data_IF_391937694219
#
_entry.id   IF_391937694219
#
_cell.length_a   1.000
_cell.length_b   1.000
_cell.length_c   1.000
_cell.angle_alpha   90.00
_cell.angle_beta   90.00
_cell.angle_gamma   90.00
#
_symmetry.space_group_name_H-M   'P 1'
#
loop_
_entity.id
_entity.type
_entity.pdbx_description
1 polymer ?
#
# COMPACT_ATOMS: atom_id res chain seq x y z
N UNK A 1 -6.20 17.24 12.14
CA UNK A 1 -6.68 15.92 13.05
C UNK A 1 -5.73 15.31 12.70
N UNK A 2 -5.36 14.39 13.67
CA UNK A 2 -4.49 13.30 13.63
C UNK A 2 -5.27 12.13 13.76
N UNK A 3 -5.15 11.17 13.02
CA UNK A 3 -6.39 9.92 13.62
C UNK A 3 -5.06 8.77 14.10
N UNK A 4 -5.11 7.72 14.23
CA UNK A 4 -4.56 6.43 15.58
C UNK A 4 -3.37 6.22 14.05
N UNK A 5 -2.17 6.06 14.28
CA UNK A 5 -1.41 5.13 14.01
C UNK A 5 -1.16 3.85 14.42
N UNK A 6 -1.80 2.48 13.77
CA UNK A 6 -1.64 0.99 14.29
C UNK A 6 -0.49 0.74 13.84
N UNK A 7 0.91 0.37 14.55
CA UNK A 7 1.89 -0.50 14.04
C UNK A 7 1.56 -1.90 14.76
N UNK A 8 1.60 -2.96 14.01
CA UNK A 8 1.80 -4.18 14.88
C UNK A 8 2.35 -5.13 14.20
N UNK A 9 2.05 -6.51 14.51
CA UNK A 9 3.13 -7.92 13.74
C UNK A 9 4.50 -8.16 14.58
N UNK A 10 5.10 -9.51 14.21
CA UNK A 10 6.27 -9.49 14.63
C UNK A 10 7.59 -8.86 13.58
N UNK A 11 7.29 -8.48 12.28
CA UNK A 11 8.27 -7.99 11.46
C UNK A 11 8.62 -6.05 12.05
N UNK A 12 8.79 -5.33 11.39
CA UNK A 12 10.28 -4.11 11.82
C UNK A 12 8.66 -2.99 10.49
N UNK A 13 8.40 -1.68 11.11
CA UNK A 13 8.47 -0.82 10.42
C UNK A 13 8.92 0.42 10.97
N UNK A 14 9.49 0.75 9.62
CA UNK A 14 10.49 2.04 9.68
C UNK A 14 9.71 3.30 9.42
N UNK A 15 9.69 4.08 9.54
CA UNK A 15 8.94 5.70 8.99
C UNK A 15 10.26 6.55 9.02
N UNK A 16 10.87 7.15 8.07
CA UNK A 16 11.60 8.69 7.75
C UNK A 16 10.77 9.69 7.99
N UNK A 17 11.52 10.61 7.98
CA UNK A 17 11.30 12.18 8.87
C UNK A 17 9.90 12.56 8.02
N UNK A 18 9.33 13.37 8.71
CA UNK A 18 8.17 14.29 7.80
C UNK A 18 6.87 13.56 7.21
N UNK A 19 6.90 12.40 7.85
CA UNK A 19 5.53 11.46 7.43
C UNK A 19 3.84 12.14 8.07
N UNK A 20 3.14 12.00 7.37
CA UNK A 20 1.77 12.65 7.64
C UNK A 20 1.02 11.71 7.70
N UNK A 21 -0.07 11.51 9.00
CA UNK A 21 -0.95 10.50 9.46
C UNK A 21 -2.16 11.48 9.21
N UNK A 22 -3.05 10.71 8.62
CA UNK A 22 -4.75 11.56 8.55
C UNK A 22 -4.72 12.98 7.65
N UNK A 23 -5.92 12.89 7.09
CA UNK A 23 -6.38 13.89 6.82
C UNK A 23 -7.97 14.67 6.97
N UNK A 24 -7.84 15.97 7.53
CA UNK A 24 -9.13 15.94 8.27
C UNK A 24 -10.63 15.86 7.57
N UNK A 25 -10.37 16.36 6.55
CA UNK A 25 -11.27 16.38 5.16
C UNK A 25 -11.77 15.41 4.99
N UNK A 26 -10.84 14.12 4.78
CA UNK A 26 -10.95 12.98 3.97
C UNK A 26 -12.27 12.33 4.86
N UNK A 27 -13.34 11.70 4.25
CA UNK A 27 -13.63 9.82 5.07
C UNK A 27 -12.96 9.38 6.25
N UNK A 28 -13.71 9.22 7.22
CA UNK A 28 -13.44 8.58 8.75
C UNK A 28 -14.89 7.53 8.62
N UNK A 29 -14.09 6.47 8.67
CA UNK A 29 -14.85 4.80 9.35
C UNK A 29 -14.06 4.99 10.17
N UNK A 30 -14.79 4.17 11.22
CA UNK A 30 -14.79 4.48 12.83
C UNK A 30 -13.77 5.66 13.54
N UNK A 31 -12.38 5.46 13.88
CA UNK A 31 -11.36 6.11 14.11
C UNK A 31 -10.54 6.87 12.70
N UNK A 32 -10.78 6.36 11.93
CA UNK A 32 -9.88 6.58 10.71
C UNK A 32 -8.71 6.34 10.96
N UNK A 33 -8.42 5.17 11.61
CA UNK A 33 -6.84 4.79 11.69
C UNK A 33 -6.07 4.33 10.49
N UNK A 34 -4.81 4.44 10.41
CA UNK A 34 -3.67 4.20 9.00
C UNK A 34 -3.30 3.04 10.38
N UNK A 35 -3.12 1.51 9.63
CA UNK A 35 -2.58 0.50 9.93
C UNK A 35 -1.33 0.22 9.32
N UNK A 36 -0.39 -0.34 9.69
CA UNK A 36 0.90 -0.74 9.04
C UNK A 36 1.30 -2.19 9.72
N UNK A 37 0.98 -3.09 9.24
CA UNK A 37 1.01 -4.68 9.96
C UNK A 37 1.88 -5.29 9.35
N UNK A 38 3.56 -5.88 10.01
CA UNK A 38 4.61 -6.61 9.48
C UNK A 38 4.68 -7.67 10.43
N UNK A 39 3.55 -8.65 9.42
CA UNK A 39 2.99 -9.77 9.90
C UNK A 39 4.53 -10.93 10.37
N UNK A 40 5.03 -11.47 9.39
CA UNK A 40 6.52 -12.08 9.97
C UNK A 40 7.08 -11.40 10.11
N UNK A 41 8.17 -12.14 11.17
CA UNK A 41 9.31 -11.74 12.08
C UNK A 41 10.31 -11.09 11.17
N UNK A 42 10.51 -11.50 9.53
CA UNK A 42 11.27 -10.78 8.91
C UNK A 42 10.50 -9.63 7.66
N UNK A 43 9.53 -9.54 7.86
CA UNK A 43 8.51 -8.77 7.35
C UNK A 43 9.05 -7.01 7.45
N UNK A 44 8.62 -6.50 6.54
CA UNK A 44 9.10 -5.25 6.75
C UNK A 44 8.19 -4.15 5.90
N UNK A 45 7.72 -3.04 6.30
CA UNK A 45 7.11 -2.18 6.24
C UNK A 45 8.13 -0.88 5.96
N UNK A 46 8.55 0.12 4.96
CA UNK A 46 9.42 0.62 5.09
C UNK A 46 8.89 1.98 4.17
N UNK A 47 8.95 3.22 4.85
CA UNK A 47 7.98 4.75 4.76
C UNK A 47 9.10 5.39 4.43
N UNK A 48 9.50 6.38 3.10
CA UNK A 48 10.23 7.60 2.39
C UNK A 48 9.59 9.00 3.11
N UNK A 49 10.66 9.72 3.43
CA UNK A 49 10.71 11.15 3.91
C UNK A 49 9.27 11.68 3.43
N UNK A 50 8.54 12.30 3.95
CA UNK A 50 7.27 13.55 3.17
C UNK A 50 6.20 12.82 3.02
N UNK A 51 6.19 11.19 3.31
CA UNK A 51 4.97 10.56 2.55
C UNK A 51 3.67 10.79 3.51
N UNK A 52 2.76 11.09 2.62
CA UNK A 52 1.83 11.63 3.38
C UNK A 52 0.33 10.20 3.25
N UNK A 53 -0.19 9.64 4.43
CA UNK A 53 -1.15 8.96 4.49
C UNK A 53 -2.27 9.45 4.72
N UNK A 54 -3.82 9.32 3.53
CA UNK A 54 -5.15 10.06 4.68
C UNK A 54 -5.11 8.87 5.29
N UNK A 55 -7.17 8.81 5.45
CA UNK A 55 -7.50 8.01 6.61
C UNK A 55 -7.84 6.50 6.28
N UNK A 56 -7.76 5.17 7.16
CA UNK A 56 -7.99 4.56 7.04
C UNK A 56 -7.55 3.72 5.96
N UNK A 57 -6.05 3.88 6.07
CA UNK A 57 -5.06 3.23 5.05
C UNK A 57 -4.61 1.86 6.01
N UNK A 58 -4.81 0.31 4.79
CA UNK A 58 -4.15 -0.38 5.59
C UNK A 58 -2.84 -1.13 5.06
N UNK A 59 -2.13 -1.55 5.45
CA UNK A 59 -0.67 -1.66 4.46
C UNK A 59 -0.04 -3.18 5.42
N UNK A 60 -0.47 -4.12 4.68
CA UNK A 60 -0.37 -5.36 4.87
C UNK A 60 0.91 -6.49 4.75
N UNK A 61 2.35 -6.41 5.35
CA UNK A 61 3.46 -7.22 4.61
C UNK A 61 3.33 -8.76 5.46
N UNK A 62 3.79 -9.69 4.86
CA UNK A 62 3.86 -10.88 5.08
C UNK A 62 5.57 -10.86 4.37
N UNK A 63 5.95 -10.12 3.72
CA UNK A 63 7.33 -10.52 3.07
C UNK A 63 8.07 -8.40 3.29
N UNK A 64 7.85 -8.24 2.14
CA UNK A 64 8.25 -6.79 2.00
C UNK A 64 7.41 -5.18 1.41
N UNK A 65 6.77 -4.03 2.40
CA UNK A 65 6.52 -2.86 1.38
C UNK A 65 7.33 -1.94 1.84
N UNK A 66 7.75 -1.76 0.22
CA UNK A 66 8.49 -0.05 0.55
C UNK A 66 7.52 0.57 -0.53
N UNK A 67 7.77 1.63 0.55
CA UNK A 67 7.26 2.91 0.11
C UNK A 67 8.21 4.58 -0.02
N UNK A 68 8.00 4.95 -1.29
CA UNK A 68 9.25 5.61 -1.57
C UNK A 68 9.09 7.24 -0.55
N UNK A 69 9.46 8.25 -1.41
CA UNK A 69 9.64 9.56 -0.49
C UNK A 69 8.39 10.46 -0.72
N UNK A 70 7.80 11.32 -0.40
CA UNK A 70 7.26 11.89 -1.01
C UNK A 70 5.28 11.77 -1.73
N UNK A 71 5.63 10.40 -1.34
CA UNK A 71 4.45 9.59 -1.63
C UNK A 71 2.72 10.60 -0.73
N UNK A 72 1.71 9.91 -1.75
CA UNK A 72 -0.03 10.78 -1.55
C UNK A 72 -0.67 9.35 -1.22
N UNK A 73 -0.87 9.05 -0.12
CA UNK A 73 -1.84 7.99 -0.01
C UNK A 73 -2.89 8.29 0.34
N UNK A 74 -4.13 7.64 -0.59
CA UNK A 74 -5.24 8.67 -0.47
C UNK A 74 -6.50 7.65 0.84
N UNK A 75 -7.25 8.06 0.87
CA UNK A 75 -8.14 7.31 1.82
C UNK A 75 -8.32 5.51 1.41
N UNK A 76 -8.79 4.94 2.59
CA UNK A 76 -9.20 3.76 2.38
C UNK A 76 -8.44 2.87 1.49
N UNK A 77 -6.89 3.15 1.42
CA UNK A 77 -6.29 2.72 0.01
C UNK A 77 -5.48 1.01 1.39
N UNK A 78 -5.49 0.11 0.27
CA UNK A 78 -5.07 -1.33 0.54
C UNK A 78 -3.68 -1.86 -0.13
N UNK A 79 -3.10 -1.98 0.67
CA UNK A 79 -1.95 -2.38 -0.10
C UNK A 79 -1.65 -3.96 0.70
N UNK A 80 -1.43 -5.04 0.05
CA UNK A 80 -1.34 -6.63 0.51
C UNK A 80 -0.43 -7.40 -0.01
N UNK A 81 1.06 -7.46 0.11
CA UNK A 81 2.16 -8.16 -0.36
C UNK A 81 2.18 -9.71 -0.47
N UNK A 82 1.16 -10.24 0.30
CA UNK A 82 0.23 -11.73 -0.05
C UNK A 82 -0.89 -11.98 -0.24
N UNK A 83 -1.13 -13.86 -0.64
CA UNK A 83 -2.18 -13.95 -0.30
C UNK A 83 -2.81 -14.48 0.73
N UNK A 84 -2.13 -14.74 1.41
CA UNK A 84 -2.69 -15.24 3.12
C UNK A 84 -2.36 -16.27 3.03
N UNK A 85 -3.03 -17.14 2.34
CA UNK A 85 -3.77 -18.45 2.09
C UNK A 85 -2.80 -19.23 1.00
N UNK A 86 -2.66 -20.25 0.91
CA UNK A 86 -2.57 -21.18 -0.51
C UNK A 86 -3.89 -21.06 -1.20
N UNK A 87 -3.61 -20.64 -2.80
CA UNK A 87 -4.71 -20.90 -3.52
C UNK A 87 -5.26 -21.86 -4.03
N UNK A 88 -4.34 -22.64 -4.05
CA UNK A 88 -4.92 -24.37 -4.33
C UNK A 88 -5.82 -24.92 -3.45
N UNK A 89 -6.97 -25.56 -3.86
CA UNK A 89 -8.24 -26.12 -3.09
C UNK A 89 -7.63 -26.83 -2.13
N UNK A 90 -6.27 -27.88 -2.05
CA UNK A 90 -6.34 -29.10 -1.17
C UNK A 90 -5.06 -27.89 -0.20
N UNK A 91 -4.60 -27.35 -0.22
CA UNK A 91 -3.68 -26.56 0.60
C UNK A 91 -4.52 -25.36 1.03
N UNK A 92 -4.94 -24.88 0.93
CA UNK A 92 -5.67 -23.27 1.15
C UNK A 92 -5.67 -23.52 2.71
N UNK A 93 -6.40 -24.33 3.54
CA UNK A 93 -6.13 -24.10 4.92
C UNK A 93 -4.72 -24.38 6.29
N UNK A 94 -3.91 -25.25 5.01
CA UNK A 94 -2.89 -26.20 5.54
C UNK A 94 -1.51 -25.07 5.07
N UNK A 95 -1.10 -24.30 3.97
CA UNK A 95 -0.25 -24.22 3.62
C UNK A 95 -0.21 -22.37 3.59
N UNK A 96 0.66 -22.02 3.40
CA UNK A 96 1.15 -20.34 3.44
C UNK A 96 0.55 -20.00 2.07
N UNK A 97 -0.07 -19.06 1.94
CA UNK A 97 -0.12 -18.10 0.70
C UNK A 97 1.31 -17.82 0.14
N UNK A 98 1.39 -17.37 -1.19
CA UNK A 98 2.37 -16.61 -1.99
C UNK A 98 2.56 -15.21 -1.37
N UNK A 99 3.86 -14.62 -1.49
CA UNK A 99 4.14 -13.39 -0.99
C UNK A 99 4.93 -13.06 -2.44
N UNK A 100 5.20 -11.49 -2.36
CA UNK A 100 6.18 -10.84 -3.29
C UNK A 100 6.36 -9.30 -2.75
N UNK A 101 7.04 -8.40 -2.71
CA UNK A 101 7.20 -7.51 -2.63
C UNK A 101 7.04 -6.57 -3.68
N UNK A 102 6.16 -5.43 -2.61
CA UNK A 102 5.68 -4.26 -3.20
C UNK A 102 6.51 -3.23 -2.97
N UNK A 103 6.69 -2.54 -3.99
CA UNK A 103 7.51 -1.01 -4.06
C UNK A 103 6.55 -0.08 -4.86
N UNK A 104 6.53 1.21 -4.10
CA UNK A 104 5.92 2.82 -4.63
C UNK A 104 7.62 3.16 -4.61
N UNK A 105 7.76 4.12 -5.98
CA UNK A 105 9.04 4.78 -6.21
C UNK A 105 8.47 6.19 -5.86
N UNK A 106 9.21 7.36 -5.83
CA UNK A 106 9.66 8.32 -5.05
C UNK A 106 8.29 9.47 -6.07
N UNK A 107 7.46 10.19 -5.02
CA UNK A 107 6.22 10.43 -5.65
C UNK A 107 5.18 10.25 -6.52
N UNK A 108 4.95 9.38 -6.40
CA UNK A 108 3.61 8.20 -6.16
C UNK A 108 2.64 8.98 -5.56
N UNK A 109 1.28 9.01 -6.26
CA UNK A 109 0.18 9.47 -5.86
C UNK A 109 -1.31 8.33 -6.26
N UNK A 110 -1.36 7.68 -4.86
CA UNK A 110 -2.21 6.69 -4.87
C UNK A 110 -3.53 7.07 -4.47
N UNK A 111 -4.70 7.12 -5.41
CA UNK A 111 -5.96 8.02 -5.14
C UNK A 111 -6.79 6.45 -4.20
N UNK A 112 -8.02 7.54 -3.79
CA UNK A 112 -8.95 6.59 -2.61
C UNK A 112 -9.24 5.44 -2.90
N UNK A 113 -9.45 4.40 -2.54
CA UNK A 113 -9.40 2.74 -2.48
C UNK A 113 -9.56 2.36 -3.65
N UNK A 114 -7.85 2.57 -3.49
CA UNK A 114 -6.96 1.86 -4.37
C UNK A 114 -6.84 0.19 -3.68
N UNK A 115 -6.43 -0.74 -4.38
CA UNK A 115 -6.05 -2.10 -3.79
C UNK A 115 -4.46 -2.17 -4.70
N UNK A 116 -3.50 -2.43 -3.87
CA UNK A 116 -2.30 -2.57 -4.42
C UNK A 116 -2.14 -4.16 -4.13
N UNK A 117 -1.63 -5.15 -5.23
CA UNK A 117 -1.64 -6.61 -4.93
C UNK A 117 -0.02 -7.15 -4.69
N UNK A 118 0.40 -7.89 -4.42
CA UNK A 118 1.79 -8.38 -4.62
C UNK A 118 2.60 -8.41 -5.29
N UNK A 119 3.87 -8.17 -5.44
CA UNK A 119 4.89 -8.08 -6.80
C UNK A 119 4.37 -7.23 -7.19
N UNK A 120 4.20 -5.79 -7.34
CA UNK A 120 3.78 -5.04 -7.84
C UNK A 120 5.32 -4.05 -7.25
N UNK A 121 5.70 -3.52 -8.31
CA UNK A 121 6.10 -2.19 -8.57
C UNK A 121 5.23 -0.74 -8.76
N UNK A 122 5.02 0.32 -8.69
CA UNK A 122 4.68 1.46 -9.32
C UNK A 122 5.89 2.59 -9.80
N UNK A 123 5.95 3.04 -10.96
CA UNK A 123 7.70 3.56 -11.21
C UNK A 123 6.97 5.05 -10.31
N UNK A 124 7.81 5.72 -10.32
CA UNK A 124 8.18 7.35 -9.69
C UNK A 124 7.17 8.16 -10.73
N UNK A 125 6.63 8.95 -10.11
CA UNK A 125 6.27 10.24 -10.96
C UNK A 125 4.42 9.53 -11.19
N UNK A 126 4.00 8.67 -10.93
CA UNK A 126 2.99 7.74 -11.18
C UNK A 126 1.70 8.12 -10.38
N UNK A 127 0.32 8.28 -11.33
CA UNK A 127 -0.30 8.20 -10.39
C UNK A 127 -1.70 7.28 -10.76
N UNK A 128 -2.22 6.85 -9.46
CA UNK A 128 -3.05 5.46 -9.48
C UNK A 128 -4.71 6.01 -9.70
N UNK A 129 -5.57 6.01 -10.41
CA UNK A 129 -6.74 6.50 -10.15
C UNK A 129 -7.62 5.90 -9.35
N UNK A 130 -8.67 6.65 -8.45
CA UNK A 130 -9.25 5.95 -7.19
C UNK A 130 -10.05 4.79 -8.26
N UNK A 131 -10.04 3.64 -7.00
CA UNK A 131 -10.93 2.85 -7.11
C UNK A 131 -10.39 1.86 -7.71
N UNK A 132 -9.19 1.82 -8.18
CA UNK A 132 -8.28 0.76 -9.02
C UNK A 132 -8.01 -0.72 -8.13
N UNK A 133 -7.46 -1.85 -9.06
CA UNK A 133 -6.67 -2.85 -8.71
C UNK A 133 -5.22 -2.79 -9.27
N UNK A 134 -4.37 -2.82 -8.40
CA UNK A 134 -3.12 -3.14 -9.46
C UNK A 134 -2.54 -4.57 -8.95
N UNK A 135 -2.74 -5.25 -10.01
CA UNK A 135 -1.93 -6.72 -10.39
C UNK A 135 -0.94 -6.89 -11.06
N UNK A 136 -0.47 -5.73 -11.35
CA UNK A 136 1.12 -5.56 -12.52
C UNK A 136 1.84 -4.20 -12.12
N UNK A 137 2.81 -4.35 -12.07
CA UNK A 137 3.75 -3.00 -12.04
C UNK A 137 3.32 -1.99 -13.39
N UNK A 138 3.27 -0.43 -12.79
CA UNK A 138 3.28 0.31 -13.53
C UNK A 138 4.09 1.34 -14.01
N UNK A 139 4.72 1.21 -15.13
CA UNK A 139 5.94 2.18 -15.23
C UNK A 139 5.51 3.58 -14.44
N UNK A 140 7.05 4.23 -14.36
CA UNK A 140 7.03 5.25 -14.44
C UNK A 140 6.18 6.55 -15.21
N UNK A 141 5.65 7.92 -14.57
CA UNK A 141 4.99 9.09 -15.00
C UNK A 141 3.96 8.88 -16.15
N UNK A 142 2.84 8.22 -15.81
CA UNK A 142 2.19 7.89 -15.83
C UNK A 142 0.90 7.56 -15.15
N UNK A 143 -0.63 7.95 -15.95
CA UNK A 143 -1.38 7.63 -14.85
C UNK A 143 -2.05 6.35 -15.53
N UNK A 144 -2.31 5.06 -14.40
CA UNK A 144 -3.15 4.50 -14.27
C UNK A 144 -4.43 4.13 -13.70
N UNK A 145 -5.19 3.65 -14.27
CA UNK A 145 -6.67 3.52 -13.92
C UNK A 145 -7.21 2.48 -13.96
N UNK A 146 -8.21 2.09 -13.46
CA UNK A 146 -9.65 0.64 -13.60
C UNK A 146 -9.37 -0.97 -12.62
N UNK A 147 -9.95 -1.79 -12.91
CA UNK A 147 -10.17 -3.27 -12.37
C UNK A 147 -9.55 -4.44 -13.16
N UNK A 148 -9.01 -4.87 -13.63
CA UNK A 148 -7.56 -4.47 -13.46
C UNK A 148 -6.68 -3.40 -13.83
N UNK A 149 -5.84 -2.08 -12.85
CA UNK A 149 -5.72 -1.48 -13.35
C UNK A 149 -4.53 -0.96 -14.71
N UNK A 150 -4.74 -0.56 -15.66
CA UNK A 150 -4.06 -0.09 -17.02
C UNK A 150 -3.58 0.99 -17.02
N UNK A 151 -2.26 1.60 -17.87
CA UNK A 151 -1.93 2.87 -17.92
C UNK A 151 -3.31 3.30 -19.05
N UNK A 152 -3.44 4.73 -18.63
CA UNK A 152 -4.42 5.47 -19.58
C UNK A 152 -3.63 6.40 -20.38
N UNK A 153 -2.70 6.84 -20.15
CA UNK A 153 -1.66 7.80 -20.61
C UNK A 153 -0.28 8.34 -19.95
N UNK A 154 0.19 9.00 -20.32
CA UNK A 154 1.60 9.77 -19.88
C UNK A 154 0.97 10.83 -18.99
N UNK A 155 2.20 11.16 -18.02
CA UNK A 155 1.66 12.45 -17.31
C UNK A 155 1.44 13.51 -17.49
#
# INVERSE_FOLDING_TARGET
MHVPLLCDGNGSVSLAAGISIGFGPAPMLGDGAVRLQARGVDSRIEVGEGTSFSNNVQVIAEERVKIGRNCLIGDAVLILDSDFHNLSAAGRHALPGASAPIILEDNVFVGSRVIILKGVTIGKDSVIGAGSVVVRSIPSGVIAAGNPAKVIRPL
#
